data_IF_404349662467
#
_entry.id   IF_404349662467
#
_cell.length_a   1.000
_cell.length_b   1.000
_cell.length_c   1.000
_cell.angle_alpha   90.00
_cell.angle_beta   90.00
_cell.angle_gamma   90.00
#
_symmetry.space_group_name_H-M   'P 1'
#
loop_
_entity.id
_entity.type
_entity.pdbx_description
1 polymer ?
#
# COMPACT_ATOMS: atom_id res chain seq x y z
N UNK A 1 16.63 2.04 6.76
CA UNK A 1 15.32 2.95 6.76
C UNK A 1 15.56 4.69 7.15
N UNK A 2 15.35 5.40 6.43
CA UNK A 2 15.52 6.53 6.03
C UNK A 2 14.44 7.46 6.20
N UNK A 3 14.31 8.63 7.04
CA UNK A 3 13.62 9.16 6.79
C UNK A 3 12.79 10.27 5.52
N UNK A 4 11.71 10.30 4.81
CA UNK A 4 11.19 10.84 3.46
C UNK A 4 11.72 12.58 3.86
N UNK A 5 12.35 12.78 4.61
CA UNK A 5 12.82 14.47 4.29
C UNK A 5 14.18 14.62 4.40
N UNK A 6 14.80 13.32 4.58
CA UNK A 6 16.43 13.53 4.58
C UNK A 6 17.03 12.39 3.36
N UNK A 7 16.07 11.84 2.18
CA UNK A 7 17.18 11.24 1.19
C UNK A 7 16.36 12.23 0.01
N UNK A 8 16.94 11.77 -1.30
CA UNK A 8 16.61 12.16 -2.23
C UNK A 8 16.18 11.29 -3.39
N UNK A 9 15.86 10.93 -4.42
CA UNK A 9 15.86 10.31 -5.63
C UNK A 9 17.51 9.86 -6.13
N UNK A 10 18.17 11.31 -6.49
CA UNK A 10 19.12 10.67 -6.42
C UNK A 10 19.94 9.63 -5.59
N UNK A 11 20.05 10.19 -4.69
CA UNK A 11 20.29 8.98 -3.29
C UNK A 11 20.03 7.27 -3.42
N UNK A 12 18.68 7.69 -3.68
CA UNK A 12 18.14 6.52 -3.75
C UNK A 12 18.19 5.41 -4.76
N UNK A 13 18.39 6.14 -6.31
CA UNK A 13 19.57 6.19 -7.11
C UNK A 13 20.45 5.01 -6.86
N UNK A 14 21.47 6.25 -6.06
CA UNK A 14 22.77 5.60 -6.39
C UNK A 14 22.77 4.34 -4.70
N UNK A 15 21.77 4.33 -4.20
CA UNK A 15 21.52 3.07 -3.31
C UNK A 15 21.48 1.76 -3.73
N UNK A 16 20.78 1.69 -4.91
CA UNK A 16 20.01 1.11 -5.64
C UNK A 16 19.25 -0.33 -5.34
N UNK A 17 18.64 0.71 -4.10
CA UNK A 17 17.98 -0.95 -3.54
C UNK A 17 17.33 -2.05 -4.54
N UNK A 18 17.25 -3.09 -3.88
CA UNK A 18 16.37 -4.56 -4.76
C UNK A 18 14.87 -4.14 -4.74
N UNK A 19 14.14 -3.49 -3.09
CA UNK A 19 13.14 -3.39 -3.09
C UNK A 19 12.48 -1.96 -2.17
N UNK A 20 11.65 -1.36 -2.55
CA UNK A 20 11.17 0.02 -1.90
C UNK A 20 10.10 -0.16 -0.96
N UNK A 21 9.82 -0.03 0.67
CA UNK A 21 9.00 -0.33 1.40
C UNK A 21 8.33 1.45 1.52
N UNK A 22 7.32 2.17 1.48
CA UNK A 22 7.11 2.91 2.00
C UNK A 22 6.18 3.03 3.23
N UNK A 23 6.43 3.63 4.43
CA UNK A 23 6.03 2.95 5.49
C UNK A 23 4.76 3.97 5.76
N UNK A 24 3.82 3.49 6.87
CA UNK A 24 2.57 3.98 7.30
C UNK A 24 3.35 5.73 7.69
N UNK A 25 2.77 6.82 7.74
CA UNK A 25 2.82 8.44 8.25
C UNK A 25 1.65 9.17 8.27
N UNK A 26 1.98 9.91 9.25
CA UNK A 26 0.63 11.11 9.07
C UNK A 26 0.17 11.62 8.17
N UNK A 27 -1.18 12.47 8.68
CA UNK A 27 -1.67 13.50 7.23
C UNK A 27 -1.75 12.88 5.93
N UNK A 28 -1.72 13.57 4.81
CA UNK A 28 -2.23 12.83 3.76
C UNK A 28 -0.93 12.71 2.41
N UNK A 29 -1.27 12.08 0.84
CA UNK A 29 0.21 11.36 0.54
C UNK A 29 0.67 12.69 0.30
N UNK A 30 0.66 13.92 -0.31
CA UNK A 30 0.52 15.59 -0.31
C UNK A 30 1.64 16.36 0.86
N UNK A 31 1.47 15.42 1.76
CA UNK A 31 2.46 15.80 2.93
C UNK A 31 3.41 14.90 3.36
N UNK A 32 3.88 14.04 2.24
CA UNK A 32 4.56 12.64 2.87
C UNK A 32 6.04 12.58 1.69
N UNK A 33 6.19 14.31 1.83
CA UNK A 33 7.55 13.97 1.03
C UNK A 33 7.97 13.68 -0.30
N UNK A 34 9.08 12.87 -0.11
CA UNK A 34 9.00 12.43 -2.05
C UNK A 34 8.69 11.14 -2.35
N UNK A 35 7.11 10.77 -1.68
CA UNK A 35 6.83 9.44 -1.33
C UNK A 35 6.30 9.36 -2.70
N UNK A 36 5.71 10.27 -3.00
CA UNK A 36 4.63 10.06 -4.32
C UNK A 36 6.27 10.24 -5.52
N UNK A 37 6.67 10.79 -5.31
CA UNK A 37 8.34 10.95 -6.49
C UNK A 37 8.76 9.91 -6.52
N UNK A 38 9.20 9.22 -5.40
CA UNK A 38 9.78 7.69 -5.57
C UNK A 38 8.41 6.79 -5.89
N UNK A 39 7.22 7.20 -6.06
CA UNK A 39 6.27 6.07 -6.85
C UNK A 39 6.35 6.31 -8.60
N UNK A 40 5.99 7.43 -8.61
CA UNK A 40 6.60 8.03 -10.11
C UNK A 40 7.92 7.47 -11.30
N UNK A 41 9.11 7.46 -9.88
CA UNK A 41 10.35 7.27 -10.74
C UNK A 41 10.88 5.93 -10.78
N UNK A 42 10.22 5.37 -9.24
CA UNK A 42 10.13 3.86 -9.68
C UNK A 42 9.48 2.79 -9.80
N UNK A 43 8.35 3.03 -10.35
CA UNK A 43 7.15 2.10 -10.53
C UNK A 43 7.64 1.43 -11.34
N UNK A 44 7.99 1.14 -12.61
CA UNK A 44 8.57 0.38 -13.72
C UNK A 44 10.05 -0.17 -13.12
N UNK A 45 10.67 0.40 -12.51
CA UNK A 45 12.07 -0.10 -11.94
C UNK A 45 12.30 -1.07 -11.03
N UNK A 46 11.45 -1.05 -9.97
CA UNK A 46 11.52 -1.51 -8.92
C UNK A 46 10.04 -1.87 -8.07
N UNK A 47 10.42 -3.35 -7.18
CA UNK A 47 9.29 -3.53 -6.52
C UNK A 47 8.87 -2.40 -5.27
N UNK A 48 7.72 -2.14 -5.11
CA UNK A 48 7.17 -1.27 -4.44
C UNK A 48 6.36 -1.92 -3.23
N UNK A 49 5.90 -1.55 -2.34
CA UNK A 49 5.21 -2.14 -1.00
C UNK A 49 4.79 -0.48 -0.88
N UNK A 50 3.75 -0.24 -0.70
CA UNK A 50 3.18 0.83 0.43
C UNK A 50 2.22 0.42 1.54
N UNK A 51 2.37 0.88 2.49
CA UNK A 51 1.51 0.67 3.95
C UNK A 51 1.03 2.19 4.29
N UNK A 52 -0.60 2.10 4.40
CA UNK A 52 -1.25 2.72 5.04
C UNK A 52 -0.88 4.24 3.92
N UNK A 53 -0.29 5.04 4.20
CA UNK A 53 0.01 6.39 3.92
C UNK A 53 0.83 5.99 2.19
N UNK A 54 1.33 5.23 2.76
CA UNK A 54 2.43 4.65 1.63
C UNK A 54 1.21 3.89 0.21
N UNK A 55 0.46 2.98 0.49
CA UNK A 55 -1.05 3.13 -0.08
C UNK A 55 -1.14 3.70 -1.18
N UNK A 56 -1.71 5.29 0.12
CA UNK A 56 -2.06 6.48 -0.74
C UNK A 56 -1.86 6.93 -1.48
N UNK A 57 -0.17 7.21 -1.21
CA UNK A 57 0.76 7.98 -2.22
C UNK A 57 0.91 7.08 -3.33
N UNK A 58 0.96 5.59 -3.48
CA UNK A 58 0.75 5.01 -5.04
C UNK A 58 -0.20 4.94 -5.63
N UNK A 59 -1.92 4.91 -5.08
CA UNK A 59 -2.68 6.05 -5.59
C UNK A 59 -2.57 7.31 -6.48
N UNK A 60 -2.29 8.10 -5.58
CA UNK A 60 -2.39 9.47 -5.83
C UNK A 60 -1.20 9.60 -6.82
N UNK A 61 -0.38 9.16 -6.68
CA UNK A 61 1.00 9.14 -7.55
C UNK A 61 0.41 8.62 -9.13
N UNK A 62 -0.22 7.85 -9.10
CA UNK A 62 -0.27 7.07 -10.28
C UNK A 62 -2.09 7.99 -11.17
N UNK A 63 -2.38 8.89 -10.27
CA UNK A 63 -3.73 9.84 -10.87
C UNK A 63 -5.48 9.58 -10.32
N UNK A 64 -4.70 8.63 -8.98
CA UNK A 64 -6.19 8.23 -8.38
C UNK A 64 -6.48 9.47 -7.09
N UNK A 65 -7.84 8.98 -6.63
CA UNK A 65 -8.23 9.93 -5.42
C UNK A 65 -7.94 9.50 -4.17
N UNK A 66 -7.81 10.19 -2.73
CA UNK A 66 -7.71 9.82 -1.90
C UNK A 66 -8.13 10.77 -1.03
N UNK A 67 -9.33 10.17 -0.40
CA UNK A 67 -10.40 11.51 0.38
C UNK A 67 -10.83 10.72 1.29
N UNK A 68 -12.07 11.19 2.37
CA UNK A 68 -12.02 11.00 3.55
C UNK A 68 -12.73 9.05 3.60
N UNK A 69 -12.21 8.45 4.37
CA UNK A 69 -12.75 6.35 4.66
C UNK A 69 -14.41 6.99 5.57
N UNK A 70 -14.96 6.11 4.79
CA UNK A 70 -16.17 5.65 5.12
C UNK A 70 -16.26 5.66 6.61
N UNK A 71 -15.42 5.77 7.61
CA UNK A 71 -15.67 5.78 8.84
C UNK A 71 -14.04 5.67 9.40
N UNK A 72 -13.78 6.36 10.41
CA UNK A 72 -12.73 6.58 11.73
C UNK A 72 -12.09 5.91 11.98
N UNK A 73 -10.97 4.91 11.64
CA UNK A 73 -10.45 3.71 11.87
C UNK A 73 -9.28 3.87 13.02
N UNK A 74 -9.19 3.57 14.40
CA UNK A 74 -7.99 3.84 15.40
C UNK A 74 -8.29 2.43 16.18
N UNK A 75 -6.88 1.55 15.42
CA UNK A 75 -6.61 0.52 16.03
C UNK A 75 -7.93 -1.02 16.18
N UNK A 76 -8.38 -0.57 15.50
CA UNK A 76 -9.93 -2.04 15.05
C UNK A 76 -9.36 -2.79 13.86
N UNK A 77 -10.09 -3.81 14.05
CA UNK A 77 -10.00 -5.22 12.83
C UNK A 77 -11.29 -4.55 12.26
N UNK A 78 -11.02 -5.10 11.29
CA UNK A 78 -11.91 -5.72 9.99
C UNK A 78 -11.61 -6.51 9.21
N UNK A 79 -12.59 -7.04 8.60
CA UNK A 79 -12.66 -8.52 7.63
C UNK A 79 -12.45 -7.68 6.04
N UNK A 80 -11.65 -8.30 5.78
CA UNK A 80 -11.19 -7.74 4.31
C UNK A 80 -11.35 -9.37 3.42
N UNK A 81 -12.02 -9.44 2.34
CA UNK A 81 -11.86 -10.53 1.07
C UNK A 81 -11.07 -10.01 0.03
N UNK A 82 -10.23 -10.63 -0.17
CA UNK A 82 -8.69 -11.03 -1.04
C UNK A 82 -9.26 -11.95 -2.03
N UNK A 83 -8.78 -11.56 -3.22
CA UNK A 83 -8.64 -12.31 -4.34
C UNK A 83 -7.18 -13.86 -4.38
N UNK A 84 -6.78 -13.66 -3.28
CA UNK A 84 -5.66 -14.59 -3.50
C UNK A 84 -4.49 -14.52 -4.24
N UNK A 85 -4.34 -13.29 -4.54
CA UNK A 85 -3.12 -13.35 -5.96
C UNK A 85 -2.41 -12.17 -5.15
N UNK A 86 -1.41 -11.88 -5.96
CA UNK A 86 0.04 -11.48 -5.21
C UNK A 86 0.07 -11.63 -4.03
N UNK A 87 0.36 -10.51 -2.96
CA UNK A 87 1.05 -10.91 -1.59
C UNK A 87 0.06 -11.84 -1.08
N UNK A 88 -1.29 -11.62 -1.35
CA UNK A 88 -2.00 -13.16 -0.26
C UNK A 88 -2.13 -14.03 -1.19
N UNK A 89 -0.88 -14.71 -1.49
CA UNK A 89 -0.66 -15.72 -2.48
C UNK A 89 -0.55 -16.72 -1.41
N UNK A 90 -1.45 -18.18 -1.13
CA UNK A 90 -1.02 -19.26 0.14
C UNK A 90 -1.58 -18.79 1.24
N UNK A 91 -2.91 -17.66 1.12
CA UNK A 91 -3.54 -17.18 2.43
C UNK A 91 -4.88 -17.32 2.28
N UNK A 92 -5.70 -17.66 2.73
CA UNK A 92 -7.20 -18.16 3.24
C UNK A 92 -7.90 -16.32 3.40
N UNK A 93 -8.85 -16.58 2.58
CA UNK A 93 -9.61 -15.10 2.52
C UNK A 93 -11.23 -15.52 3.26
N UNK A 94 -11.85 -14.99 4.16
CA UNK A 94 -11.17 -13.99 4.33
C UNK A 94 -10.31 -13.41 5.52
N UNK A 95 -9.63 -12.44 5.83
CA UNK A 95 -8.97 -12.16 6.88
C UNK A 95 -8.95 -11.41 7.55
N UNK A 96 -8.61 -10.67 9.01
CA UNK A 96 -8.91 -10.07 9.67
C UNK A 96 -7.88 -8.62 9.69
N UNK A 97 -7.50 -7.51 9.76
CA UNK A 97 -6.68 -7.03 9.52
C UNK A 97 -7.08 -5.50 10.32
N UNK A 98 -5.61 -5.19 10.56
CA UNK A 98 -5.46 -3.87 11.35
C UNK A 98 -5.92 -2.64 11.08
N UNK A 99 -6.49 -1.44 10.90
CA UNK A 99 -6.87 0.00 10.25
C UNK A 99 -6.21 1.05 11.74
N UNK A 100 -5.90 1.81 11.25
CA UNK A 100 -5.11 2.97 11.54
C UNK A 100 -5.38 4.18 10.66
N UNK A 101 -6.60 4.63 9.85
CA UNK A 101 -6.76 6.09 9.16
C UNK A 101 -8.23 6.42 8.98
N UNK A 102 -8.41 7.18 8.54
CA UNK A 102 -8.89 8.15 8.21
C UNK A 102 -9.17 8.75 6.68
N UNK A 103 -8.29 8.28 6.18
CA UNK A 103 -8.61 8.44 4.36
C UNK A 103 -8.02 7.23 3.63
N UNK A 104 -8.79 7.11 2.61
CA UNK A 104 -9.01 6.44 1.41
C UNK A 104 -9.16 6.29 -0.01
N UNK A 105 -8.56 5.83 -0.80
CA UNK A 105 -8.54 5.41 -1.99
C UNK A 105 -10.16 5.43 -2.49
N UNK A 106 -10.41 5.83 -3.13
CA UNK A 106 -11.92 5.99 -3.74
C UNK A 106 -12.01 5.79 -4.89
N UNK A 107 -12.63 4.22 -5.01
CA UNK A 107 -12.96 3.59 -6.30
C UNK A 107 -13.08 3.82 -7.62
N UNK A 108 -14.18 4.89 -7.48
CA UNK A 108 -14.97 5.60 -8.78
C UNK A 108 -13.67 6.17 -9.33
N UNK A 109 -12.52 7.29 -9.24
CA UNK A 109 -11.18 7.18 -9.37
C UNK A 109 -9.84 6.37 -9.33
N UNK A 110 -9.78 4.95 -9.33
CA UNK A 110 -8.78 4.38 -9.56
C UNK A 110 -8.50 4.19 -11.30
N UNK A 111 -7.39 4.81 -11.11
CA UNK A 111 -6.40 4.45 -12.50
C UNK A 111 -6.68 3.43 -13.21
N UNK A 112 -6.33 3.05 -14.63
CA UNK A 112 -6.72 1.93 -15.38
C UNK A 112 -5.52 0.92 -14.79
N UNK A 113 -4.62 1.77 -14.91
CA UNK A 113 -3.31 0.85 -14.24
C UNK A 113 -3.39 -0.29 -13.29
N UNK A 114 -4.26 0.17 -11.98
CA UNK A 114 -4.64 0.08 -10.64
C UNK A 114 -5.37 -1.02 -10.93
N UNK A 115 -5.21 -1.90 -10.04
CA UNK A 115 -6.24 -3.31 -9.97
C UNK A 115 -6.37 -3.52 -8.32
N UNK A 116 -7.66 -3.98 -7.97
CA UNK A 116 -8.05 -3.92 -6.37
C UNK A 116 -7.99 -5.40 -6.21
N UNK A 117 -7.13 -5.65 -5.05
CA UNK A 117 -6.40 -7.27 -4.74
C UNK A 117 -7.89 -7.28 -3.01
N UNK A 118 -8.00 -5.93 -2.31
CA UNK A 118 -8.86 -6.53 -1.51
C UNK A 118 -9.94 -5.77 -0.99
N UNK A 119 -11.06 -5.73 -0.21
CA UNK A 119 -11.79 -4.66 0.08
C UNK A 119 -12.29 -5.42 1.60
N UNK A 120 -13.17 -4.77 1.76
CA UNK A 120 -14.09 -4.26 3.14
C UNK A 120 -15.45 -4.81 2.84
N UNK A 121 -16.30 -5.39 3.42
CA UNK A 121 -17.56 -6.17 3.36
C UNK A 121 -18.37 -4.74 2.51
N UNK A 122 -17.71 -3.54 2.94
CA UNK A 122 -18.62 -2.04 2.88
C UNK A 122 -17.87 -1.73 1.46
N UNK A 123 -17.42 -2.59 1.12
CA UNK A 123 -16.64 -1.81 -0.78
C UNK A 123 -15.75 -0.74 -0.30
N UNK A 124 -14.69 -0.33 0.78
CA UNK A 124 -13.45 0.50 1.13
C UNK A 124 -11.84 -0.55 0.37
N UNK A 125 -11.53 -0.23 -0.52
CA UNK A 125 -10.33 -0.62 -0.81
C UNK A 125 -9.15 -0.68 0.02
N UNK A 126 -8.84 -1.86 0.36
CA UNK A 126 -7.88 -2.27 1.37
C UNK A 126 -6.51 -3.06 0.79
N UNK A 127 -6.36 -3.12 -0.47
CA UNK A 127 -5.30 -3.00 -0.76
C UNK A 127 -5.39 -3.12 -2.56
N UNK A 128 -4.32 -2.75 -3.67
CA UNK A 128 -4.19 -2.72 -4.72
C UNK A 128 -2.52 -2.99 -5.34
N UNK A 129 -3.05 -3.33 -6.37
CA UNK A 129 -1.75 -3.90 -7.33
C UNK A 129 -1.71 -2.62 -8.51
N UNK A 130 -0.11 -2.38 -9.14
CA UNK A 130 -0.21 -2.14 -10.50
C UNK A 130 -0.42 -3.53 -11.50
N UNK A 131 -1.00 -3.40 -12.50
CA UNK A 131 -1.19 -4.62 -13.03
C UNK A 131 -0.23 -5.37 -13.85
N UNK A 132 0.68 -4.39 -14.33
CA UNK A 132 2.16 -4.72 -15.20
C UNK A 132 3.11 -4.42 -14.13
N UNK A 133 3.47 -3.69 -13.41
CA UNK A 133 4.58 -3.67 -12.49
C UNK A 133 4.35 -4.10 -10.84
N UNK A 134 5.50 -4.68 -10.37
CA UNK A 134 5.64 -4.96 -8.96
C UNK A 134 5.16 -4.30 -8.05
N UNK A 135 4.05 -3.37 -7.91
CA UNK A 135 3.97 -2.10 -7.15
C UNK A 135 2.51 -2.90 -5.95
N UNK A 136 2.48 -3.11 -5.18
CA UNK A 136 1.44 -2.83 -4.16
C UNK A 136 1.36 -1.97 -2.97
N UNK A 137 0.01 -1.97 -2.89
CA UNK A 137 -0.61 -0.77 -1.65
C UNK A 137 -1.39 -1.97 -0.96
N UNK A 138 -1.38 -1.00 0.26
CA UNK A 138 -2.33 -2.36 1.42
C UNK A 138 -2.31 -1.13 2.35
N UNK A 139 -3.70 -0.82 2.91
CA UNK A 139 -4.75 0.07 3.49
C UNK A 139 -4.20 -0.15 4.94
N UNK A 140 -4.48 -1.45 5.61
CA UNK A 140 -4.13 -2.04 6.77
C UNK A 140 -2.71 -2.32 6.96
N UNK A 141 -2.51 -2.51 8.30
CA UNK A 141 -1.37 -2.44 8.53
C UNK A 141 -0.73 -4.25 8.97
N UNK A 142 0.27 -4.42 7.71
CA UNK A 142 0.63 -6.26 8.53
C UNK A 142 1.34 -5.88 9.29
N UNK A 143 2.26 -5.15 9.46
CA UNK A 143 3.69 -5.17 10.67
C UNK A 143 2.71 -5.42 12.05
N UNK A 144 1.17 -5.01 11.90
CA UNK A 144 0.51 -5.11 13.55
C UNK A 144 0.13 -6.63 13.73
N UNK A 145 0.20 -6.72 14.96
CA UNK A 145 -0.04 -7.77 15.52
C UNK A 145 -1.50 -8.80 15.52
N UNK A 146 -2.62 -7.34 15.06
CA UNK A 146 -4.11 -7.82 14.92
C UNK A 146 -4.17 -8.02 13.67
N UNK A 147 -3.26 -8.10 12.81
CA UNK A 147 -3.12 -8.34 11.49
C UNK A 147 -3.22 -9.88 10.97
N UNK A 148 -3.98 -10.71 10.83
CA UNK A 148 -3.92 -12.14 10.28
C UNK A 148 -3.28 -12.24 8.79
N UNK A 149 -1.90 -13.22 9.70
CA UNK A 149 -1.09 -13.45 7.91
C UNK A 149 -0.31 -12.23 8.10
N UNK A 150 0.02 -11.52 8.53
CA UNK A 150 0.76 -9.94 8.34
C UNK A 150 1.91 -10.61 8.17
N UNK A 151 2.74 -11.25 8.64
CA UNK A 151 4.54 -11.42 8.04
C UNK A 151 4.25 -12.28 6.90
N UNK A 152 3.44 -13.39 6.44
CA UNK A 152 3.26 -14.03 4.92
C UNK A 152 3.27 -13.02 3.75
N UNK A 153 2.02 -12.07 4.21
CA UNK A 153 1.89 -10.44 3.27
C UNK A 153 3.34 -10.40 2.65
N UNK A 154 3.93 -9.61 4.32
CA UNK A 154 5.38 -9.23 3.83
C UNK A 154 6.46 -10.15 3.30
N UNK A 155 6.49 -10.90 3.92
CA UNK A 155 7.43 -12.47 3.17
C UNK A 155 7.44 -13.02 1.98
N UNK A 156 5.68 -12.43 1.37
CA UNK A 156 5.43 -12.98 0.10
C UNK A 156 6.01 -11.78 -1.05
N UNK A 157 5.89 -10.12 -0.57
CA UNK A 157 6.45 -9.37 -1.13
C UNK A 157 8.12 -9.30 -1.01
N UNK A 158 8.49 -9.62 0.00
CA UNK A 158 10.16 -9.54 -0.33
C UNK A 158 10.51 -10.88 -0.61
N UNK A 159 9.73 -11.77 -0.79
CA UNK A 159 10.73 -13.19 -2.21
C UNK A 159 10.19 -12.96 -3.36
N UNK A 160 9.19 -11.42 -3.32
CA UNK A 160 9.07 -11.31 -5.21
C UNK A 160 7.91 -12.12 -5.77
N UNK A 161 6.85 -12.52 -4.66
CA UNK A 161 5.61 -13.21 -4.99
C UNK A 161 4.53 -12.26 -5.49
N UNK A 162 4.16 -11.90 -6.71
CA UNK A 162 3.18 -10.23 -6.77
C UNK A 162 2.83 -10.45 -7.98
#
# INVERSE_FOLDING_TARGET
>A
VVRNDKITIDDIKRLDPERIVLSPGPKNPKDAGICMDVVREFVDKKPILGICLGHQCIAEALGGTVSYAKALFHGKQSAIVHDGSSVFTGIDSPIKVARYHSLAVIEEDLPEELGVLAKTDDGEIMAIRHKEYPVVGLQFHPESIYTEHGKRIIENFVNGVM
#
